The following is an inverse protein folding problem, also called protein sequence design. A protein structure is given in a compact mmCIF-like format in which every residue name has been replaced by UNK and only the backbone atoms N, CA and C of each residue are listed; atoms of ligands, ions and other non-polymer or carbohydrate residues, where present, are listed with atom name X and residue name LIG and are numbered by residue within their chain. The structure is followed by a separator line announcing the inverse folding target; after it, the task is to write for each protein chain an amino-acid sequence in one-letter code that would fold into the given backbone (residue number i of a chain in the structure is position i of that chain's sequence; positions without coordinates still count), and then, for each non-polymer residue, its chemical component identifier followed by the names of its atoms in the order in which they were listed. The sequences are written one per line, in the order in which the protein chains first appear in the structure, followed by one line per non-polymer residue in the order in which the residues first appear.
data_IF_881563485414
#
_entry.id   IF_881563485414
#
_cell.length_a   1.000
_cell.length_b   1.000
_cell.length_c   1.000
_cell.angle_alpha   90.00
_cell.angle_beta   90.00
_cell.angle_gamma   90.00
#
_symmetry.space_group_name_H-M   'P 1'
#
loop_
_entity.id
_entity.type
_entity.pdbx_description
1 polymer ?
#
# COMPACT_ATOMS: atom_id res chain seq x y z
N UNK A 1 4.55 -12.05 21.88
CA UNK A 1 4.65 -10.53 22.52
C UNK A 1 4.26 -10.66 24.12
N UNK A 2 3.54 -11.59 24.87
CA UNK A 2 3.08 -11.51 25.84
C UNK A 2 4.52 -12.17 26.80
N UNK A 3 4.96 -13.13 26.20
CA UNK A 3 6.03 -14.14 26.47
C UNK A 3 7.48 -13.52 26.69
N UNK A 4 7.67 -13.04 25.67
CA UNK A 4 9.03 -12.43 25.76
C UNK A 4 9.41 -10.97 25.92
N UNK A 5 8.55 -10.49 26.49
CA UNK A 5 8.32 -8.83 27.44
C UNK A 5 9.19 -7.94 26.37
N UNK A 6 8.96 -7.83 25.30
CA UNK A 6 9.92 -7.35 24.00
C UNK A 6 9.07 -6.19 23.74
N UNK A 7 7.77 -6.29 24.01
CA UNK A 7 6.66 -5.09 23.74
C UNK A 7 7.08 -3.95 24.91
N UNK A 8 7.46 -3.83 25.91
CA UNK A 8 7.63 -3.36 27.04
C UNK A 8 9.37 -2.26 26.88
N UNK A 9 9.82 -2.82 26.32
CA UNK A 9 11.59 -2.30 26.21
C UNK A 9 12.37 -1.53 24.50
N UNK A 10 11.42 -1.60 23.51
CA UNK A 10 11.59 -1.34 21.98
C UNK A 10 11.17 0.52 22.14
N UNK A 11 12.17 0.92 21.66
CA UNK A 11 11.72 2.66 21.44
C UNK A 11 11.15 2.56 20.27
N UNK A 12 9.54 2.71 20.23
CA UNK A 12 8.78 3.59 19.13
C UNK A 12 9.11 2.93 18.23
N UNK A 13 7.72 3.07 17.04
CA UNK A 13 7.39 2.46 15.88
C UNK A 13 8.43 2.20 14.82
N UNK A 14 9.24 2.81 15.32
CA UNK A 14 10.98 3.07 14.41
C UNK A 14 11.48 1.62 13.92
N UNK A 15 11.46 0.77 15.31
CA UNK A 15 12.79 -0.37 15.26
C UNK A 15 10.90 -1.50 14.66
N UNK A 16 10.34 -1.60 15.17
CA UNK A 16 9.06 -2.62 15.01
C UNK A 16 8.85 -2.62 13.31
N UNK A 17 8.88 -1.67 12.59
CA UNK A 17 8.31 -1.50 10.98
C UNK A 17 9.60 -2.42 10.66
N UNK A 18 10.97 -2.20 10.26
CA UNK A 18 12.14 -2.56 9.54
C UNK A 18 11.91 -3.93 9.98
N UNK A 19 11.83 -4.36 11.20
CA UNK A 19 11.72 -5.51 11.81
C UNK A 19 10.77 -6.69 10.59
N UNK A 20 9.70 -5.62 11.34
CA UNK A 20 8.34 -7.25 10.44
C UNK A 20 8.47 -7.04 8.78
N UNK A 21 8.97 -5.72 8.34
CA UNK A 21 9.50 -5.34 6.96
C UNK A 21 10.46 -6.66 6.53
N UNK A 22 11.57 -6.89 7.53
CA UNK A 22 12.20 -7.92 7.07
C UNK A 22 11.86 -9.17 7.10
N UNK A 23 10.82 -9.20 8.29
CA UNK A 23 10.54 -11.05 8.32
C UNK A 23 9.46 -11.15 7.08
N UNK A 24 8.78 -10.14 6.60
CA UNK A 24 8.25 -10.30 5.50
C UNK A 24 9.00 -10.61 4.40
N UNK A 25 9.69 -9.86 3.68
CA UNK A 25 10.88 -10.10 2.84
C UNK A 25 11.00 -11.56 2.48
N UNK A 26 11.89 -12.71 4.09
CA UNK A 26 12.37 -13.41 3.92
C UNK A 26 11.48 -14.44 3.96
N UNK A 27 10.16 -14.58 4.69
CA UNK A 27 9.28 -15.33 4.04
C UNK A 27 8.25 -14.95 2.57
N UNK A 28 8.40 -13.78 2.29
CA UNK A 28 7.65 -13.80 0.54
C UNK A 28 9.01 -14.40 -0.41
N UNK A 29 10.30 -13.55 -0.65
CA UNK A 29 11.03 -14.27 -1.24
C UNK A 29 11.38 -15.77 -0.96
N UNK A 30 11.10 -16.71 -0.45
CA UNK A 30 11.40 -17.52 -0.17
C UNK A 30 10.39 -18.67 -0.90
N UNK A 31 9.44 -18.33 -0.53
CA UNK A 31 7.89 -18.58 -1.44
C UNK A 31 7.79 -18.62 -2.39
N UNK A 32 8.52 -17.06 -3.36
CA UNK A 32 7.71 -16.80 -4.33
C UNK A 32 9.21 -17.59 -5.59
N UNK A 33 10.22 -17.67 -5.08
CA UNK A 33 11.36 -18.05 -5.65
C UNK A 33 11.25 -19.75 -6.33
N UNK A 34 11.78 -19.78 -7.42
CA UNK A 34 11.67 -21.19 -7.86
C UNK A 34 12.09 -22.13 -7.64
N UNK A 35 13.79 -21.93 -6.94
CA UNK A 35 14.17 -22.20 -5.87
C UNK A 35 15.24 -21.17 -4.78
N UNK A 36 16.03 -21.96 -4.03
CA UNK A 36 16.47 -21.82 -3.01
C UNK A 36 17.82 -20.91 -3.93
N UNK A 37 18.18 -21.23 -4.14
CA UNK A 37 19.61 -20.54 -5.22
C UNK A 37 19.09 -18.93 -5.54
N UNK A 38 18.13 -18.90 -6.39
CA UNK A 38 17.44 -17.88 -6.89
C UNK A 38 16.96 -16.86 -5.86
N UNK A 39 16.36 -17.51 -4.66
CA UNK A 39 15.92 -16.87 -3.27
C UNK A 39 17.41 -15.80 -2.79
N UNK A 40 18.51 -16.69 -2.80
CA UNK A 40 19.77 -16.21 -2.30
C UNK A 40 20.22 -15.29 -3.21
N UNK A 41 19.93 -14.87 -4.32
CA UNK A 41 20.23 -13.95 -5.35
C UNK A 41 19.52 -12.61 -5.23
N UNK A 42 17.82 -13.12 -4.70
CA UNK A 42 17.41 -11.73 -4.58
C UNK A 42 17.77 -11.36 -3.62
N UNK A 43 18.31 -11.60 -2.61
CA UNK A 43 18.63 -11.53 -1.15
C UNK A 43 19.50 -10.37 -1.25
N UNK A 44 20.78 -10.87 -2.21
CA UNK A 44 22.15 -10.80 -2.40
C UNK A 44 21.86 -9.16 -3.15
N UNK A 45 20.59 -9.02 -4.27
CA UNK A 45 20.02 -7.72 -5.21
C UNK A 45 19.81 -6.80 -4.04
N UNK A 46 18.57 -7.29 -3.32
CA UNK A 46 18.32 -6.54 -2.65
C UNK A 46 19.16 -5.30 -1.50
N UNK A 47 20.10 -6.30 -1.16
CA UNK A 47 21.46 -5.16 -0.56
C UNK A 47 22.38 -4.71 -1.38
N UNK A 48 22.10 -5.15 -2.54
CA UNK A 48 23.10 -4.39 -3.61
C UNK A 48 24.41 -4.97 -4.20
N UNK A 49 24.37 -6.37 -4.08
CA UNK A 49 25.10 -7.36 -4.08
C UNK A 49 25.46 -7.67 -5.60
N UNK A 50 24.33 -7.32 -6.48
CA UNK A 50 24.67 -7.05 -7.94
C UNK A 50 24.65 -5.75 -8.83
N UNK A 51 25.01 -4.99 -7.73
CA UNK A 51 25.11 -3.58 -8.53
C UNK A 51 23.72 -2.75 -7.56
N UNK A 52 24.30 -1.30 -7.79
CA UNK A 52 23.35 -0.38 -6.77
C UNK A 52 22.90 0.19 -8.05
N UNK A 53 23.31 0.92 -9.26
CA UNK A 53 23.07 1.00 -10.60
C UNK A 53 21.50 0.37 -11.37
N UNK A 54 20.58 1.33 -11.36
CA UNK A 54 19.69 0.22 -11.97
C UNK A 54 19.90 -0.42 -13.58
N UNK A 55 19.59 -1.35 -14.25
CA UNK A 55 20.05 -1.97 -15.37
C UNK A 55 19.72 -0.99 -16.40
N UNK A 56 20.18 -1.16 -17.83
CA UNK A 56 19.65 -0.42 -18.65
C UNK A 56 18.33 -0.73 -19.43
N UNK A 57 18.41 -2.21 -19.26
CA UNK A 57 16.76 -2.27 -20.02
C UNK A 57 15.44 -2.09 -18.38
N UNK A 58 15.43 -2.18 -17.33
CA UNK A 58 15.12 -1.66 -16.05
C UNK A 58 14.30 -0.01 -17.08
N UNK A 59 15.71 0.55 -17.13
CA UNK A 59 15.29 2.32 -17.78
C UNK A 59 14.42 2.23 -18.73
N UNK A 60 15.21 1.49 -19.58
CA UNK A 60 14.39 1.26 -21.11
C UNK A 60 12.77 0.90 -21.08
N UNK A 61 12.64 0.55 -19.83
CA UNK A 61 10.62 -0.07 -19.23
C UNK A 61 10.41 0.77 -18.49
N UNK A 62 11.03 1.74 -18.17
CA UNK A 62 10.30 3.20 -17.14
C UNK A 62 9.63 4.22 -18.35
N UNK A 63 8.45 4.14 -18.02
CA UNK A 63 7.53 4.68 -19.10
C UNK A 63 7.62 5.98 -18.17
N UNK A 64 7.14 7.01 -19.10
CA UNK A 64 6.44 8.41 -18.34
C UNK A 64 4.96 8.17 -17.51
N UNK A 65 4.46 6.93 -17.93
CA UNK A 65 3.38 7.17 -17.39
C UNK A 65 2.92 6.72 -15.95
N UNK A 66 4.13 5.59 -16.02
CA UNK A 66 4.87 4.50 -14.61
C UNK A 66 5.07 6.19 -13.50
N UNK A 67 6.06 6.79 -14.35
CA UNK A 67 6.26 7.73 -13.14
C UNK A 67 5.16 8.53 -12.74
N UNK A 68 4.30 8.98 -13.50
CA UNK A 68 3.18 10.41 -13.40
C UNK A 68 2.21 9.21 -12.13
N UNK A 69 2.00 7.81 -12.64
CA UNK A 69 1.23 6.92 -11.38
C UNK A 69 2.20 6.44 -10.44
N UNK A 70 2.96 7.16 -10.42
CA UNK A 70 4.38 6.89 -9.00
C UNK A 70 3.98 7.74 -8.26
N UNK A 71 4.16 8.75 -8.81
CA UNK A 71 3.91 10.23 -7.95
C UNK A 71 2.53 10.33 -7.22
N UNK A 72 1.50 10.15 -8.22
CA UNK A 72 -0.03 10.13 -8.07
C UNK A 72 0.22 9.30 -6.57
N UNK A 73 0.37 8.17 -6.81
CA UNK A 73 0.44 7.31 -5.01
C UNK A 73 0.97 7.65 -4.07
N UNK A 74 2.33 8.29 -4.59
CA UNK A 74 3.15 8.82 -3.23
C UNK A 74 2.19 9.79 -2.60
N UNK A 75 1.81 10.98 -3.60
CA UNK A 75 1.15 12.21 -3.09
C UNK A 75 -0.31 11.38 -2.10
N UNK A 76 -1.06 9.91 -2.85
CA UNK A 76 -1.98 9.91 -2.36
C UNK A 76 -1.87 8.97 -0.63
N UNK A 77 -1.25 8.42 -0.56
CA UNK A 77 0.26 7.90 0.27
C UNK A 77 0.27 8.88 1.91
N UNK A 78 0.87 10.11 1.38
CA UNK A 78 0.82 11.19 1.97
C UNK A 78 -0.16 12.15 2.57
N UNK A 79 -1.31 11.82 1.34
CA UNK A 79 -2.83 12.70 1.99
C UNK A 79 -3.28 12.16 2.11
N UNK A 80 -3.45 10.34 2.68
CA UNK A 80 -4.36 9.61 3.74
C UNK A 80 -4.03 10.30 5.57
N UNK A 81 -2.88 11.01 5.84
CA UNK A 81 -3.43 11.12 7.53
C UNK A 81 -4.57 12.68 7.09
N UNK A 82 -4.14 13.44 6.03
CA UNK A 82 -5.25 14.32 6.09
C UNK A 82 -6.87 13.80 5.77
N UNK A 83 -7.03 13.14 5.23
CA UNK A 83 -8.07 12.60 5.34
C UNK A 83 -8.83 11.49 6.13
N UNK A 84 -7.58 11.08 6.75
CA UNK A 84 -8.74 10.56 8.06
C UNK A 84 -9.19 11.54 8.83
N UNK A 85 -8.40 12.60 9.16
CA UNK A 85 -8.95 13.90 10.05
C UNK A 85 -10.57 14.24 9.55
N UNK A 86 -10.63 14.13 8.43
CA UNK A 86 -11.95 14.66 8.10
C UNK A 86 -13.17 13.19 8.13
N UNK A 87 -12.34 11.85 8.38
CA UNK A 87 -12.92 11.16 8.91
C UNK A 87 -13.35 10.43 10.33
N UNK A 88 -12.75 10.75 11.48
CA UNK A 88 -12.16 10.13 12.15
C UNK A 88 -13.55 10.68 13.12
N UNK A 89 -14.41 9.71 13.52
CA UNK A 89 -15.93 9.70 14.21
C UNK A 89 -15.55 11.01 15.74
N UNK A 90 -14.35 10.93 16.14
CA UNK A 90 -14.54 11.78 17.35
C UNK A 90 -13.93 13.37 17.10
N UNK A 91 -13.97 13.56 15.84
CA UNK A 91 -14.39 15.24 15.54
C UNK A 91 -15.87 15.12 14.48
N UNK A 92 -16.41 14.22 14.34
CA UNK A 92 -17.39 14.00 13.94
C UNK A 92 -19.00 14.52 14.78
N UNK A 93 -18.60 15.32 16.09
CA UNK A 93 -19.92 16.40 16.52
C UNK A 93 -19.94 17.02 15.99
N UNK A 94 -18.94 17.90 15.18
CA UNK A 94 -18.99 19.05 14.20
C UNK A 94 -19.58 18.52 13.00
N UNK A 95 -18.69 17.53 12.71
CA UNK A 95 -19.36 17.39 10.76
C UNK A 95 -19.92 16.14 10.25
N UNK A 96 -20.27 15.17 11.34
CA UNK A 96 -21.62 14.56 10.98
C UNK A 96 -22.56 14.85 11.51
N UNK A 97 -23.63 15.32 10.88
CA UNK A 97 -24.77 16.14 11.33
C UNK A 97 -25.68 14.99 12.17
N UNK A 98 -25.66 15.28 13.35
CA UNK A 98 -26.84 14.54 14.54
C UNK A 98 -28.25 15.36 14.18
N UNK A 99 -29.22 14.39 13.39
CA UNK A 99 -30.92 15.04 13.53
C UNK A 99 -31.43 14.30 14.41
N UNK A 100 -31.58 15.21 15.54
CA UNK A 100 -32.47 15.03 16.50
C UNK A 100 -33.60 14.74 16.53
N UNK A 101 -34.66 13.69 15.80
CA UNK A 101 -35.84 13.32 15.85
C UNK A 101 -36.64 14.16 17.08
N UNK A 102 -38.10 14.42 17.34
CA UNK A 102 -38.64 15.04 18.69
C UNK A 102 -38.84 14.23 19.05
N UNK A 103 -39.05 12.77 18.83
CA UNK A 103 -39.10 11.37 19.31
C UNK A 103 -38.10 10.60 19.68
N UNK A 104 -37.08 11.20 20.22
CA UNK A 104 -35.52 11.15 20.99
C UNK A 104 -35.00 10.06 20.27
N UNK A 105 -35.08 9.59 19.25
CA UNK A 105 -34.20 9.46 18.02
C UNK A 105 -33.31 9.99 17.79
N UNK A 106 -31.69 9.32 17.81
CA UNK A 106 -30.16 10.18 17.30
C UNK A 106 -30.82 9.29 15.97
N UNK A 107 -30.22 10.02 14.72
CA UNK A 107 -29.18 9.59 13.92
C UNK A 107 -28.15 10.41 13.39
N UNK A 108 -27.30 9.65 13.25
CA UNK A 108 -25.76 9.79 12.61
C UNK A 108 -26.19 9.79 11.02
N UNK A 109 -25.80 11.31 10.55
CA UNK A 109 -26.31 11.44 9.01
C UNK A 109 -24.57 11.32 8.21
N UNK A 110 -23.52 9.69 7.93
CA UNK A 110 -22.00 10.22 7.83
C UNK A 110 -22.22 11.04 6.06
N UNK A 111 -20.95 11.64 5.65
CA UNK A 111 -20.67 11.88 5.04
C UNK A 111 -20.21 10.93 3.75
N UNK A 112 -21.20 10.54 2.82
CA UNK A 112 -20.70 9.56 1.58
C UNK A 112 -19.47 9.86 0.95
N UNK A 113 -18.87 10.93 0.55
CA UNK A 113 -18.01 11.98 -0.25
C UNK A 113 -16.81 11.09 0.22
N UNK A 114 -16.28 10.57 1.15
CA UNK A 114 -14.69 10.09 1.45
C UNK A 114 -15.34 8.22 0.95
N UNK A 115 -16.21 7.61 1.14
CA UNK A 115 -16.06 6.41 0.84
C UNK A 115 -15.93 5.79 -0.65
N UNK A 116 -17.20 7.43 -1.41
CA UNK A 116 -17.38 7.49 -3.07
C UNK A 116 -15.69 7.94 -3.51
N UNK A 117 -15.19 8.63 -2.95
CA UNK A 117 -13.76 9.03 -3.45
C UNK A 117 -12.92 7.98 -3.54
N UNK A 118 -12.49 7.06 -2.06
CA UNK A 118 -11.32 5.63 -2.46
C UNK A 118 -12.01 5.02 -2.67
N UNK A 119 -13.88 4.31 -3.57
CA UNK A 119 -13.79 3.86 -4.22
C UNK A 119 -13.70 4.04 -5.54
N UNK A 120 -13.41 5.28 -6.06
CA UNK A 120 -13.09 5.63 -7.42
C UNK A 120 -11.91 5.34 -7.49
N UNK A 121 -11.05 5.67 -6.13
CA UNK A 121 -9.58 5.67 -6.48
C UNK A 121 -9.58 4.37 -6.37
N UNK A 122 -10.12 3.29 -6.03
CA UNK A 122 -9.55 1.88 -6.16
C UNK A 122 -10.06 1.33 -7.17
N UNK A 123 -11.05 1.89 -8.02
CA UNK A 123 -11.51 1.52 -9.76
C UNK A 123 -10.33 2.31 -10.45
N UNK A 124 -9.86 3.01 -10.19
CA UNK A 124 -8.84 3.76 -11.29
C UNK A 124 -7.35 2.33 -11.04
N UNK A 125 -7.07 2.40 -9.90
CA UNK A 125 -5.82 1.51 -9.68
C UNK A 125 -5.68 0.28 -9.96
N UNK A 126 -7.39 -0.74 -10.00
CA UNK A 126 -7.56 -2.05 -10.24
C UNK A 126 -7.77 -1.66 -12.11
N UNK A 127 -8.18 -0.98 -12.31
CA UNK A 127 -8.14 -0.76 -14.04
C UNK A 127 -6.55 -0.38 -14.31
N UNK A 128 -5.70 -0.01 -13.73
CA UNK A 128 -4.50 0.53 -14.37
C UNK A 128 -3.49 -1.21 -14.29
N UNK A 129 -3.52 -1.66 -13.27
CA UNK A 129 -3.11 -3.29 -12.81
C UNK A 129 -3.34 -3.90 -14.24
N UNK A 130 -4.83 -3.74 -14.34
CA UNK A 130 -5.12 -4.67 -15.09
C UNK A 130 -4.61 -4.43 -16.77
N UNK A 131 -4.41 -3.33 -17.03
CA UNK A 131 -3.34 -2.87 -18.49
C UNK A 131 -2.28 -3.35 -18.32
N UNK A 132 -1.38 -3.53 -17.36
CA UNK A 132 -0.57 -3.74 -17.33
C UNK A 132 0.30 -5.30 -17.40
N UNK A 133 -1.42 -6.52 -17.06
CA UNK A 133 -1.13 -7.64 -16.28
C UNK A 133 -1.51 -8.39 -17.59
N UNK A 134 -2.26 -7.45 -18.81
CA UNK A 134 -2.30 -8.19 -20.63
C UNK A 134 -0.80 -8.77 -20.92
N UNK A 135 -0.62 -9.66 -20.78
CA UNK A 135 0.44 -10.52 -21.92
C UNK A 135 0.01 -10.87 -23.32
N UNK A 136 0.46 -10.06 -24.13
CA UNK A 136 -0.33 -10.78 -25.55
C UNK A 136 0.54 -11.99 -26.06
N UNK A 137 0.85 -12.62 -25.59
CA UNK A 137 1.51 -14.28 -25.80
C UNK A 137 0.29 -14.88 -25.68
N UNK A 138 -0.48 -14.67 -24.77
CA UNK A 138 -1.68 -15.66 -24.97
C UNK A 138 -2.56 -16.12 -26.28
N UNK A 139 -2.68 -15.15 -27.34
CA UNK A 139 -3.14 -15.03 -28.46
C UNK A 139 -2.15 -15.80 -29.85
N UNK A 140 -1.11 -15.65 -29.69
CA UNK A 140 0.03 -16.02 -31.09
C UNK A 140 0.18 -17.41 -30.46
N UNK A 141 -0.62 -18.44 -30.43
CA UNK A 141 -0.15 -20.07 -30.27
C UNK A 141 0.36 -20.67 -31.79
N UNK A 142 1.40 -19.96 -32.28
CA UNK A 142 2.27 -20.88 -33.77
C UNK A 142 3.15 -21.54 -33.00
#
# INVERSE_FOLDING_TARGET
ERYTGWARNVPSRAIALPVTLVLVLIGWVMFRAANVGDAFTVYGGMIGLNGITPSIEFLANVTRENLLFLVLAIFAVFAEPYFKKLTDAENGIEAHGFSVSPNGTAVAIPSLAYPIAMSLLLVVTVARLSEQSVSPFLYFQF
#
